data_IF_868718682226
#
_entry.id   IF_868718682226
#
_cell.length_a   1.000
_cell.length_b   1.000
_cell.length_c   1.000
_cell.angle_alpha   90.00
_cell.angle_beta   90.00
_cell.angle_gamma   90.00
#
_symmetry.space_group_name_H-M   'P 1'
#
loop_
_entity.id
_entity.type
_entity.pdbx_description
1 polymer ?
#
# COMPACT_ATOMS: atom_id res chain seq x y z
N UNK A 1 -4.84 9.55 -15.28
CA UNK A 1 -4.83 8.15 -14.73
C UNK A 1 -4.38 8.30 -13.36
N UNK A 2 -3.66 8.98 -13.38
CA UNK A 2 -3.05 9.16 -10.91
C UNK A 2 -4.15 9.46 -10.57
N UNK A 3 -5.38 10.63 -10.66
CA UNK A 3 -6.44 10.74 -10.14
C UNK A 3 -7.55 9.84 -10.35
N UNK A 4 -7.81 8.89 -11.20
CA UNK A 4 -8.39 7.67 -11.13
C UNK A 4 -7.84 6.71 -10.64
N UNK A 5 -6.68 6.24 -10.28
CA UNK A 5 -5.86 5.63 -9.66
C UNK A 5 -6.41 6.17 -7.78
N UNK A 6 -6.01 6.98 -7.87
CA UNK A 6 -6.37 7.48 -6.32
C UNK A 6 -7.31 7.63 -6.25
N UNK A 7 -8.81 8.00 -6.45
CA UNK A 7 -9.75 7.47 -6.32
C UNK A 7 -10.26 6.10 -6.06
N UNK A 8 -9.39 5.22 -6.88
CA UNK A 8 -9.93 4.05 -6.80
C UNK A 8 -9.10 3.18 -5.60
N UNK A 9 -8.13 4.02 -5.41
CA UNK A 9 -7.04 2.94 -4.11
C UNK A 9 -7.87 3.56 -3.05
N UNK A 10 -8.35 4.97 -2.68
CA UNK A 10 -8.95 5.70 -1.83
C UNK A 10 -10.39 5.17 -1.49
N UNK A 11 -11.24 4.77 -2.63
CA UNK A 11 -12.39 3.89 -2.32
C UNK A 11 -12.66 2.61 -1.94
N UNK A 12 -11.43 2.03 -2.40
CA UNK A 12 -11.13 0.26 -2.38
C UNK A 12 -10.71 0.52 -0.66
N UNK A 13 -9.62 1.52 -0.59
CA UNK A 13 -9.39 1.45 1.15
C UNK A 13 -10.50 1.17 2.50
N UNK A 14 -11.29 2.63 1.79
CA UNK A 14 -12.60 2.89 3.01
C UNK A 14 -13.43 1.62 3.15
N UNK A 15 -14.01 0.88 1.31
CA UNK A 15 -14.61 -0.19 1.64
C UNK A 15 -13.80 -1.41 2.49
N UNK A 16 -12.67 -1.57 2.25
CA UNK A 16 -12.09 -2.62 3.01
C UNK A 16 -11.64 -1.90 4.73
N UNK A 17 -11.60 -1.01 4.95
CA UNK A 17 -11.06 -0.44 6.29
C UNK A 17 -12.79 -0.48 7.05
N UNK A 18 -14.16 -0.89 6.46
CA UNK A 18 -15.40 -0.76 6.77
C UNK A 18 -16.00 -2.50 6.79
N UNK A 19 -15.17 -3.11 6.31
CA UNK A 19 -15.38 -4.68 6.12
C UNK A 19 -14.37 -5.05 7.12
N UNK A 20 -13.51 -4.63 7.56
CA UNK A 20 -12.45 -5.54 8.69
C UNK A 20 -13.15 -4.39 9.85
N UNK A 21 -13.49 -3.70 9.84
CA UNK A 21 -13.99 -2.86 11.34
C UNK A 21 -12.49 -2.24 11.94
N UNK A 22 -11.76 -2.30 10.89
CA UNK A 22 -10.69 -1.54 11.17
C UNK A 22 -10.62 0.18 11.75
N UNK A 23 -9.45 0.30 12.44
CA UNK A 23 -9.52 2.21 12.83
C UNK A 23 -8.84 2.75 12.19
N UNK A 24 -9.21 3.99 12.08
CA UNK A 24 -9.03 4.87 10.86
C UNK A 24 -6.78 5.30 10.97
N UNK A 25 -6.60 4.73 11.61
CA UNK A 25 -5.02 4.91 12.37
C UNK A 25 -4.42 4.22 10.78
N UNK A 26 -5.05 2.69 10.73
CA UNK A 26 -4.26 1.66 10.12
C UNK A 26 -4.67 1.84 9.07
N UNK A 27 -5.35 2.52 8.26
CA UNK A 27 -6.38 3.21 7.12
C UNK A 27 -5.49 4.15 6.38
N UNK A 28 -5.50 5.11 7.52
CA UNK A 28 -3.95 6.25 7.05
C UNK A 28 -2.82 5.94 6.56
N UNK A 29 -2.07 5.23 7.30
CA UNK A 29 -0.38 4.76 7.77
C UNK A 29 -0.76 3.60 6.71
N UNK A 30 -1.64 2.95 6.20
CA UNK A 30 -1.54 2.34 5.42
C UNK A 30 -1.61 2.11 4.20
N UNK A 31 -2.26 3.49 4.05
CA UNK A 31 -2.52 4.38 2.38
C UNK A 31 -0.97 4.74 2.53
N UNK A 32 -0.63 5.42 3.19
CA UNK A 32 1.19 6.02 2.96
C UNK A 32 2.37 5.64 2.69
N UNK A 33 1.93 4.10 3.71
CA UNK A 33 3.12 3.15 3.58
C UNK A 33 3.18 2.75 2.12
N UNK A 34 1.82 2.62 1.21
CA UNK A 34 2.07 1.84 -0.37
C UNK A 34 2.35 3.53 -1.00
N UNK A 35 1.73 4.30 -1.19
CA UNK A 35 1.76 5.80 -2.60
C UNK A 35 2.33 6.52 -1.92
N UNK A 36 3.18 6.93 -0.32
CA UNK A 36 3.83 8.08 0.06
C UNK A 36 5.55 6.99 0.70
N UNK A 37 5.42 5.81 0.84
CA UNK A 37 6.75 5.47 1.19
C UNK A 37 6.97 5.39 2.70
N UNK A 38 8.38 5.51 2.61
CA UNK A 38 8.99 4.88 3.96
C UNK A 38 9.55 6.34 4.77
N UNK A 39 9.09 7.39 4.14
CA UNK A 39 9.67 8.85 4.33
C UNK A 39 7.93 9.17 4.83
N UNK A 40 6.61 8.96 4.50
CA UNK A 40 5.41 10.06 4.72
C UNK A 40 4.43 9.21 6.22
N UNK A 41 4.91 7.44 5.61
CA UNK A 41 4.13 6.74 6.69
C UNK A 41 4.66 6.79 8.29
N UNK A 42 5.63 6.69 8.47
CA UNK A 42 6.06 7.54 10.10
C UNK A 42 5.42 8.74 10.40
N UNK A 43 5.54 9.59 9.48
CA UNK A 43 5.15 11.15 9.90
C UNK A 43 3.21 11.27 9.87
N UNK A 44 2.94 10.38 9.23
CA UNK A 44 1.33 10.14 9.49
C UNK A 44 0.80 9.16 10.87
N UNK A 45 1.77 8.27 11.48
CA UNK A 45 1.61 7.69 12.15
C UNK A 45 2.14 8.47 13.46
N UNK A 46 2.72 8.99 13.32
CA UNK A 46 3.34 9.87 14.61
C UNK A 46 2.34 11.14 14.76
N UNK A 47 1.72 11.81 13.85
CA UNK A 47 0.52 12.72 14.62
C UNK A 47 -0.79 11.71 15.12
N UNK A 48 -0.59 10.39 15.27
CA UNK A 48 -1.53 10.04 16.06
C UNK A 48 -1.19 9.67 17.40
N UNK A 49 0.41 9.15 17.42
CA UNK A 49 0.98 8.73 18.88
C UNK A 49 2.21 8.72 18.39
N UNK A 50 3.55 9.34 18.82
CA UNK A 50 5.07 9.13 18.54
C UNK A 50 5.59 7.82 18.91
N UNK A 51 5.45 7.35 19.62
CA UNK A 51 5.53 5.88 19.63
C UNK A 51 4.74 4.33 18.32
N UNK A 52 3.66 5.42 17.41
CA UNK A 52 3.76 4.47 16.36
C UNK A 52 4.93 4.80 15.28
N UNK A 53 5.40 5.84 15.11
CA UNK A 53 6.34 6.01 13.80
C UNK A 53 6.89 4.93 13.90
N UNK A 54 7.47 3.97 14.29
CA UNK A 54 8.35 2.91 14.28
C UNK A 54 7.04 2.11 12.88
N UNK A 55 5.73 1.69 14.04
CA UNK A 55 5.04 0.70 12.98
C UNK A 55 4.93 1.13 11.43
N UNK A 56 4.67 2.68 11.92
CA UNK A 56 4.75 3.54 10.06
C UNK A 56 5.98 3.08 9.29
N UNK A 57 7.11 3.19 9.81
CA UNK A 57 8.47 2.46 9.01
C UNK A 57 8.14 1.26 8.70
N UNK A 58 7.60 0.08 9.74
CA UNK A 58 7.76 -1.46 9.74
C UNK A 58 6.67 -1.17 8.60
N UNK A 59 5.38 -0.57 8.32
CA UNK A 59 4.56 -0.95 7.66
C UNK A 59 4.41 -0.65 5.95
N UNK A 60 5.36 0.44 5.77
CA UNK A 60 6.53 0.99 4.90
C UNK A 60 7.69 -0.23 4.08
N UNK A 61 7.98 -0.83 4.85
CA UNK A 61 8.83 -1.95 4.49
C UNK A 61 8.37 -3.12 4.19
N UNK A 62 7.37 -2.90 4.98
CA UNK A 62 6.34 -5.00 4.75
C UNK A 62 6.10 -4.13 3.07
N UNK A 63 5.19 -2.69 2.63
CA UNK A 63 4.29 -2.17 1.55
C UNK A 63 5.98 -3.05 0.27
N UNK A 64 7.02 -2.07 0.82
CA UNK A 64 7.31 -2.08 -0.32
C UNK A 64 7.98 -3.70 -0.73
N UNK A 65 8.37 -4.15 0.31
CA UNK A 65 8.78 -5.95 0.04
C UNK A 65 7.36 -6.97 -0.51
N UNK A 66 6.48 -6.34 -0.62
CA UNK A 66 5.13 -6.65 -1.30
C UNK A 66 4.96 -6.36 -2.65
N UNK A 67 5.46 -5.46 -2.66
CA UNK A 67 5.46 -4.38 -4.33
C UNK A 67 6.63 -4.93 -5.17
N UNK A 68 7.61 -5.47 -4.18
CA UNK A 68 8.33 -6.16 -5.13
C UNK A 68 8.29 -7.22 -5.60
N UNK A 69 7.76 -8.07 -4.82
CA UNK A 69 7.44 -9.39 -5.11
C UNK A 69 6.67 -9.10 -6.26
N UNK A 70 5.56 -8.71 -5.76
CA UNK A 70 4.34 -8.66 -6.77
C UNK A 70 4.58 -8.15 -8.32
N UNK A 71 5.54 -7.15 -8.50
CA UNK A 71 6.62 -6.49 -9.99
C UNK A 71 7.07 -7.35 -10.33
N UNK A 72 7.81 -8.33 -9.47
CA UNK A 72 8.52 -9.79 -10.31
C UNK A 72 7.14 -10.39 -10.75
N UNK A 73 6.29 -11.17 -10.17
CA UNK A 73 5.43 -12.12 -10.46
C UNK A 73 4.66 -11.53 -11.55
N UNK A 74 4.23 -10.32 -11.99
CA UNK A 74 3.20 -9.43 -13.11
C UNK A 74 4.19 -10.28 -14.09
N UNK A 75 5.65 -9.47 -13.59
CA UNK A 75 7.10 -9.14 -15.07
C UNK A 75 6.76 -11.27 -15.54
N UNK A 76 6.43 -11.90 -14.92
CA UNK A 76 6.72 -13.63 -15.00
C UNK A 76 5.37 -14.03 -15.73
N UNK A 77 4.25 -13.26 -15.29
CA UNK A 77 2.75 -13.49 -16.03
C UNK A 77 2.67 -13.00 -17.49
N UNK A 78 3.40 -11.76 -17.52
CA UNK A 78 3.54 -11.25 -18.79
C UNK A 78 4.16 -11.82 -19.81
N UNK A 79 5.76 -12.75 -19.15
CA UNK A 79 6.61 -13.36 -20.07
C UNK A 79 6.06 -14.36 -20.31
N UNK A 80 5.22 -15.03 -19.49
CA UNK A 80 4.54 -16.52 -19.44
C UNK A 80 3.18 -16.06 -20.63
N UNK A 81 2.41 -14.82 -20.83
CA UNK A 81 1.40 -14.95 -21.33
C UNK A 81 1.95 -14.40 -22.98
N UNK A 82 3.28 -13.78 -23.47
CA UNK A 82 4.14 -13.26 -24.63
C UNK A 82 4.41 -14.63 -24.83
N UNK A 83 4.25 -15.72 -24.23
CA UNK A 83 5.36 -17.44 -24.91
C UNK A 83 3.70 -17.93 -25.41
N UNK A 84 2.77 -17.75 -24.61
CA UNK A 84 1.63 -18.34 -25.30
C UNK A 84 1.32 -17.75 -26.56
N UNK A 85 1.16 -16.66 -26.84
CA UNK A 85 0.75 -16.11 -28.07
C UNK A 85 1.33 -16.52 -29.21
N UNK A 86 2.65 -16.96 -29.13
CA UNK A 86 3.72 -17.41 -29.92
C UNK A 86 4.05 -18.35 -29.75
#
# INVERSE_FOLDING_TARGET
>A
IGAVWMMFHGVLLLLVRRWLKAPIFFAAVGSQANVGGAASAPIVASVFHPSLAPVGVLLAIAGYVMGVYGGLLCAALLRASYFVWH
#
